data_IF_725865897588
#
_entry.id   IF_725865897588
#
_cell.length_a   1.000
_cell.length_b   1.000
_cell.length_c   1.000
_cell.angle_alpha   90.00
_cell.angle_beta   90.00
_cell.angle_gamma   90.00
#
_symmetry.space_group_name_H-M   'P 1'
#
loop_
_entity.id
_entity.type
_entity.pdbx_description
1 polymer ?
#
# COMPACT_ATOMS: atom_id res chain seq x y z
N UNK A 1 -11.46 -3.94 25.26
CA UNK A 1 -12.28 -4.76 24.10
C UNK A 1 -11.88 -6.25 24.57
N UNK A 2 -13.22 -7.09 24.26
CA UNK A 2 -12.66 -8.08 24.43
C UNK A 2 -12.47 -8.91 23.23
N UNK A 3 -12.29 -10.12 23.38
CA UNK A 3 -12.09 -11.31 22.34
C UNK A 3 -12.96 -11.24 21.28
N UNK A 4 -14.50 -11.06 21.84
CA UNK A 4 -15.19 -11.57 21.17
C UNK A 4 -15.62 -9.92 20.10
N UNK A 5 -15.29 -8.81 21.02
CA UNK A 5 -15.92 -7.73 20.28
C UNK A 5 -14.68 -7.54 19.46
N UNK A 6 -13.60 -7.62 19.67
CA UNK A 6 -12.72 -7.39 18.24
C UNK A 6 -12.82 -8.24 17.30
N UNK A 7 -12.92 -9.79 17.51
CA UNK A 7 -13.98 -10.86 16.35
C UNK A 7 -14.59 -10.22 15.34
N UNK A 8 -15.96 -9.38 16.36
CA UNK A 8 -16.48 -8.47 15.13
C UNK A 8 -16.26 -7.58 14.45
N UNK A 9 -14.76 -6.52 14.97
CA UNK A 9 -15.26 -5.54 14.65
C UNK A 9 -14.20 -5.46 13.47
N UNK A 10 -13.35 -6.97 14.05
CA UNK A 10 -12.16 -7.04 12.37
C UNK A 10 -12.58 -8.82 11.77
N UNK A 11 -13.67 -8.92 11.71
CA UNK A 11 -13.93 -9.89 10.87
C UNK A 11 -13.16 -11.30 11.18
N UNK A 12 -12.63 -11.35 11.93
CA UNK A 12 -11.49 -12.50 12.88
C UNK A 12 -12.37 -13.34 13.24
N UNK A 13 -12.39 -14.85 13.35
CA UNK A 13 -12.82 -15.41 14.21
C UNK A 13 -12.32 -15.38 15.79
N UNK A 14 -13.22 -15.44 17.02
CA UNK A 14 -12.64 -15.19 17.95
C UNK A 14 -11.46 -16.54 18.56
N UNK A 15 -11.61 -17.43 17.87
CA UNK A 15 -10.76 -19.00 18.09
C UNK A 15 -9.49 -18.66 17.57
N UNK A 16 -9.09 -17.98 16.89
CA UNK A 16 -8.04 -17.34 15.60
C UNK A 16 -7.62 -16.03 16.58
N UNK A 17 -8.25 -15.19 17.00
CA UNK A 17 -7.41 -14.16 18.00
C UNK A 17 -6.50 -15.01 19.05
N UNK A 18 -7.85 -15.91 20.17
CA UNK A 18 -7.18 -16.76 21.12
C UNK A 18 -6.11 -17.92 20.75
N UNK A 19 -5.83 -18.15 19.47
CA UNK A 19 -4.55 -18.99 19.40
C UNK A 19 -3.58 -17.83 19.09
N UNK A 20 -3.71 -16.80 18.39
CA UNK A 20 -2.76 -15.59 18.22
C UNK A 20 -2.16 -15.11 19.58
N UNK A 21 -2.91 -14.95 20.65
CA UNK A 21 -2.71 -14.16 21.90
C UNK A 21 -1.54 -15.55 22.80
N UNK A 22 -2.55 -16.40 22.51
CA UNK A 22 -1.79 -17.98 22.94
C UNK A 22 -0.04 -18.29 22.62
N UNK A 23 0.03 -17.89 21.69
CA UNK A 23 1.50 -18.14 21.09
C UNK A 23 1.30 -19.10 20.15
N UNK A 24 0.09 -19.73 19.96
CA UNK A 24 -0.32 -20.85 19.18
C UNK A 24 0.20 -21.33 17.64
N UNK A 25 -0.43 -19.20 17.04
CA UNK A 25 -0.73 -19.25 16.02
C UNK A 25 0.31 -17.91 15.69
N UNK A 26 1.06 -17.89 14.56
CA UNK A 26 1.59 -16.89 14.15
C UNK A 26 0.51 -16.21 12.87
N UNK A 27 0.00 -15.01 12.88
CA UNK A 27 -0.52 -14.24 12.00
C UNK A 27 -0.56 -14.04 10.44
N UNK A 28 -1.34 -14.03 9.67
CA UNK A 28 -0.56 -13.31 8.25
C UNK A 28 -0.34 -11.57 8.67
N UNK A 29 0.39 -11.37 7.44
CA UNK A 29 0.27 -9.92 7.31
C UNK A 29 -0.88 -9.05 7.44
N UNK A 30 -1.66 -9.77 6.37
CA UNK A 30 -2.96 -9.27 6.45
C UNK A 30 -3.88 -9.33 7.67
N UNK A 31 -3.99 -10.81 8.45
CA UNK A 31 -4.52 -10.65 9.72
C UNK A 31 -3.85 -9.81 10.83
N UNK A 32 -2.69 -9.85 10.92
CA UNK A 32 -2.04 -8.29 11.55
C UNK A 32 -2.66 -7.05 11.17
N UNK A 33 -2.58 -6.62 10.20
CA UNK A 33 -3.50 -5.45 9.89
C UNK A 33 -4.93 -5.43 9.92
N UNK A 34 -5.76 -6.50 9.98
CA UNK A 34 -7.04 -6.43 10.30
C UNK A 34 -7.57 -6.19 11.58
N UNK A 35 -6.62 -6.94 12.86
CA UNK A 35 -6.06 -6.90 14.19
C UNK A 35 -5.97 -5.54 14.25
N UNK A 36 -5.03 -4.39 14.06
CA UNK A 36 -4.39 -3.74 14.25
C UNK A 36 -5.48 -2.24 13.90
N UNK A 37 -6.02 -2.20 12.97
CA UNK A 37 -6.81 -1.28 12.05
C UNK A 37 -8.18 -1.76 13.17
N UNK A 38 -8.80 -2.86 13.81
CA UNK A 38 -9.78 -2.53 14.63
C UNK A 38 -9.76 -1.90 15.90
N UNK A 39 -8.51 -1.92 16.41
CA UNK A 39 -7.79 -1.57 17.33
C UNK A 39 -7.61 0.19 17.48
N UNK A 40 -7.50 0.67 16.13
CA UNK A 40 -7.12 1.66 15.61
C UNK A 40 -5.77 2.24 15.65
N UNK A 41 -4.96 1.06 15.11
CA UNK A 41 -3.92 1.23 14.96
C UNK A 41 -3.58 1.00 13.68
N UNK A 42 -2.26 2.21 13.24
CA UNK A 42 -2.24 2.00 11.90
C UNK A 42 -0.86 0.81 11.73
N UNK A 43 -0.52 -0.39 10.59
CA UNK A 43 0.69 -1.00 10.29
C UNK A 43 1.32 -0.36 8.89
N UNK A 44 2.38 -0.01 9.63
CA UNK A 44 3.67 1.23 8.82
C UNK A 44 4.89 0.18 8.74
N UNK A 45 5.45 0.11 7.53
CA UNK A 45 6.71 -0.41 7.18
C UNK A 45 7.45 0.79 6.87
N UNK A 46 8.80 0.17 7.95
CA UNK A 46 9.74 1.60 8.78
C UNK A 46 11.15 0.65 7.52
N UNK A 47 11.74 1.27 7.07
CA UNK A 47 12.73 1.44 6.36
C UNK A 47 13.79 2.97 6.31
N UNK A 48 14.67 2.71 7.01
CA UNK A 48 16.00 3.80 7.39
C UNK A 48 14.89 5.17 7.41
N UNK A 49 14.76 5.72 6.63
CA UNK A 49 14.14 7.31 6.42
C UNK A 49 12.85 7.07 5.74
N UNK A 50 12.38 5.79 5.27
CA UNK A 50 10.49 6.02 5.15
C UNK A 50 10.06 4.75 5.67
N UNK A 51 8.82 6.03 5.77
CA UNK A 51 7.71 5.22 6.85
C UNK A 51 6.86 5.05 5.32
N UNK A 52 5.96 3.69 5.19
CA UNK A 52 4.86 3.35 4.59
C UNK A 52 3.77 2.57 5.16
N UNK A 53 2.49 3.53 4.96
CA UNK A 53 1.35 3.22 5.64
C UNK A 53 0.87 2.31 4.86
N UNK A 54 0.62 1.22 5.59
CA UNK A 54 -0.04 -0.12 4.59
C UNK A 54 -1.75 0.90 4.65
N UNK A 55 -2.47 0.19 3.69
CA UNK A 55 -3.89 0.45 3.71
C UNK A 55 -4.82 -0.86 4.30
N UNK A 56 -5.51 -0.60 5.13
CA UNK A 56 -5.87 -1.75 5.78
C UNK A 56 -6.41 -2.62 4.22
N UNK A 57 -6.77 -3.71 4.55
CA UNK A 57 -7.40 -4.70 3.36
C UNK A 57 -8.60 -4.46 3.59
N UNK A 58 -9.51 -4.81 2.54
CA UNK A 58 -11.18 -4.62 2.91
C UNK A 58 -11.99 -5.30 3.67
N UNK A 59 -12.84 -4.78 4.18
CA UNK A 59 -13.32 -5.26 5.57
C UNK A 59 -14.19 -6.41 4.80
N UNK A 60 -14.31 -7.87 5.35
CA UNK A 60 -14.61 -9.23 4.88
C UNK A 60 -16.24 -8.84 3.95
N UNK A 61 -16.35 -8.79 2.93
CA UNK A 61 -17.10 -8.67 1.84
C UNK A 61 -17.30 -7.90 1.26
N UNK A 62 -16.67 -6.80 1.79
CA UNK A 62 -16.38 -5.15 0.43
C UNK A 62 -15.38 -5.89 -0.47
N UNK A 63 -15.56 -5.17 -1.87
CA UNK A 63 -14.82 -5.39 -3.00
C UNK A 63 -13.62 -5.00 -2.87
N UNK A 64 -12.50 -5.61 -3.16
CA UNK A 64 -11.18 -5.53 -3.10
C UNK A 64 -10.96 -4.38 -4.13
N UNK A 65 -11.06 -3.13 -4.23
CA UNK A 65 -10.44 -2.24 -5.03
C UNK A 65 -9.11 -1.50 -5.74
N UNK A 66 -8.09 -2.65 -5.41
CA UNK A 66 -7.30 -2.09 -5.71
C UNK A 66 -6.68 -2.61 -7.36
N UNK A 67 -7.67 -3.63 -7.62
CA UNK A 67 -7.72 -3.64 -9.16
C UNK A 67 -7.67 -2.53 -10.56
N UNK A 68 -9.01 -1.34 -9.58
CA UNK A 68 -9.50 -0.73 -11.08
C UNK A 68 -8.68 1.13 -11.04
N UNK A 69 -8.02 1.35 -9.82
CA UNK A 69 -6.81 2.49 -9.93
C UNK A 69 -6.16 2.56 -11.22
N UNK A 70 -5.84 1.16 -11.60
CA UNK A 70 -4.77 0.69 -12.21
C UNK A 70 -5.60 0.60 -13.85
N UNK A 71 -6.89 0.46 -13.82
CA UNK A 71 -7.63 0.26 -15.06
C UNK A 71 -8.33 1.10 -15.43
N UNK A 72 -9.07 2.23 -14.62
CA UNK A 72 -9.71 3.26 -15.14
C UNK A 72 -8.53 4.23 -14.88
N UNK A 73 -7.69 4.28 -15.58
CA UNK A 73 -6.88 5.51 -16.15
C UNK A 73 -7.89 6.36 -17.16
N UNK A 74 -8.58 7.58 -16.23
CA UNK A 74 -9.76 8.53 -17.01
C UNK A 74 -8.59 9.71 -17.93
N UNK A 75 -8.09 9.31 -18.94
CA UNK A 75 -7.89 9.97 -19.60
C UNK A 75 -8.21 11.36 -20.38
N UNK A 76 -9.35 11.61 -19.50
CA UNK A 76 -10.16 12.88 -19.72
C UNK A 76 -10.10 13.75 -18.51
N UNK A 77 -9.38 13.55 -17.58
CA UNK A 77 -9.20 14.39 -16.52
C UNK A 77 -8.28 15.93 -17.10
N UNK A 78 -8.67 16.90 -17.37
CA UNK A 78 -8.48 18.15 -17.05
C UNK A 78 -7.32 18.48 -15.92
N UNK A 79 -7.29 17.89 -15.29
CA UNK A 79 -6.32 18.00 -14.04
C UNK A 79 -5.13 17.56 -14.13
N UNK A 80 -5.17 16.19 -14.75
CA UNK A 80 -3.62 15.63 -15.16
C UNK A 80 -3.08 16.10 -16.00
N UNK A 81 -1.56 15.97 -15.88
CA UNK A 81 -0.82 16.52 -16.45
C UNK A 81 -0.89 15.55 -17.61
N UNK A 82 -1.07 15.35 -19.40
CA UNK A 82 -0.79 14.60 -20.01
C UNK A 82 0.81 13.99 -20.33
N UNK A 83 0.68 12.63 -19.93
CA UNK A 83 2.06 11.83 -19.63
C UNK A 83 2.26 11.99 -20.70
N UNK A 84 3.70 12.84 -20.67
CA UNK A 84 5.05 13.02 -21.49
C UNK A 84 5.38 12.01 -22.32
N UNK A 85 4.95 10.72 -21.90
CA UNK A 85 5.40 9.67 -22.31
C UNK A 85 3.49 8.93 -22.90
N UNK A 86 4.02 8.81 -23.77
CA UNK A 86 2.13 7.55 -24.57
C UNK A 86 2.59 6.64 -24.82
N UNK A 87 1.57 5.75 -25.26
CA UNK A 87 1.61 4.34 -25.53
C UNK A 87 2.61 3.94 -27.06
N UNK A 88 2.85 5.46 -28.02
CA UNK A 88 3.31 5.43 -29.01
C UNK A 88 4.39 5.77 -28.83
N UNK A 89 5.16 6.34 -27.75
CA UNK A 89 6.26 6.79 -27.96
C UNK A 89 7.79 5.36 -27.60
N UNK A 90 8.49 5.82 -28.97
CA UNK A 90 9.63 4.90 -29.01
C UNK A 90 9.79 4.27 -27.93
N UNK A 91 10.57 3.09 -28.03
CA UNK A 91 11.05 2.57 -26.90
C UNK A 91 12.46 3.16 -26.64
N UNK A 92 13.21 3.67 -27.42
CA UNK A 92 14.34 4.10 -27.01
C UNK A 92 14.42 5.66 -26.56
N UNK A 93 13.15 6.24 -27.03
CA UNK A 93 12.87 7.45 -26.20
C UNK A 93 12.47 6.99 -25.00
N UNK A 94 11.57 6.48 -24.57
CA UNK A 94 10.73 6.24 -23.13
C UNK A 94 12.15 5.55 -22.29
N UNK A 95 13.21 5.08 -22.56
CA UNK A 95 14.51 4.63 -22.12
C UNK A 95 15.76 5.57 -21.57
N UNK A 96 15.72 6.26 -22.71
CA UNK A 96 16.50 7.63 -22.59
C UNK A 96 16.04 8.42 -21.36
N UNK A 97 14.47 8.87 -21.62
CA UNK A 97 13.75 9.57 -20.69
C UNK A 97 13.91 8.86 -18.86
N UNK A 98 13.58 7.35 -18.71
CA UNK A 98 13.93 7.01 -18.01
C UNK A 98 15.54 7.11 -17.20
N UNK A 99 16.26 6.93 -17.76
CA UNK A 99 17.44 7.33 -17.60
C UNK A 99 17.62 8.53 -16.99
N UNK A 100 17.35 9.57 -17.90
CA UNK A 100 17.51 10.84 -17.76
C UNK A 100 16.71 11.15 -16.25
N UNK A 101 15.80 10.67 -15.98
CA UNK A 101 14.64 11.08 -14.35
C UNK A 101 15.57 10.67 -13.70
N UNK A 102 16.33 9.11 -13.74
CA UNK A 102 16.82 8.53 -12.36
C UNK A 102 18.13 9.39 -12.04
N UNK A 103 18.86 9.61 -13.37
CA UNK A 103 19.98 10.58 -12.98
C UNK A 103 19.90 11.66 -12.20
N UNK A 104 18.63 12.47 -12.30
CA UNK A 104 17.59 13.85 -12.12
C UNK A 104 17.46 13.85 -10.60
N UNK A 105 17.31 12.12 -10.12
CA UNK A 105 16.65 11.74 -8.39
C UNK A 105 17.88 11.27 -8.20
N UNK A 106 18.92 11.36 -8.65
CA UNK A 106 20.00 10.81 -7.57
C UNK A 106 20.75 12.55 -7.52
N UNK A 107 20.77 12.77 -8.49
CA UNK A 107 21.77 14.24 -8.24
C UNK A 107 20.72 14.78 -7.40
N UNK A 108 19.36 15.00 -6.98
CA UNK A 108 18.62 15.21 -5.89
C UNK A 108 18.47 14.98 -4.49
N UNK A 109 18.76 14.00 -4.79
CA UNK A 109 19.19 13.33 -3.09
C UNK A 109 20.11 13.80 -2.73
N UNK A 110 21.77 13.69 -3.44
CA UNK A 110 22.91 13.39 -3.36
C UNK A 110 22.93 15.29 -2.62
N UNK A 111 22.45 15.93 -2.99
CA UNK A 111 21.86 17.60 -3.35
C UNK A 111 21.88 17.77 -1.53
N UNK A 112 20.30 16.98 -0.97
CA UNK A 112 20.06 17.50 0.23
C UNK A 112 20.48 16.71 1.36
N UNK A 113 22.09 15.78 0.92
CA UNK A 113 22.64 15.26 2.28
C UNK A 113 23.92 16.34 2.37
N UNK A 114 24.18 17.77 1.66
CA UNK A 114 24.89 18.57 1.88
C UNK A 114 24.61 19.72 2.57
#
# INVERSE_FOLDING_TARGET
>A
MTQGELAAVSGIKQANISAIENGRRQPSAETLHRLLAACGYDLVAVSSDERIHLVPPPAPGEPEVVGDLLTERDRTDPFESPSLIGADTPVELRARLLVAVLDASEATIRGRLR
#
